data_IF_984254719896
#
_entry.id   IF_984254719896
#
_cell.length_a   1.000
_cell.length_b   1.000
_cell.length_c   1.000
_cell.angle_alpha   90.00
_cell.angle_beta   90.00
_cell.angle_gamma   90.00
#
_symmetry.space_group_name_H-M   'P 1'
#
loop_
_entity.id
_entity.type
_entity.pdbx_description
1 polymer ?
#
# COMPACT_ATOMS: atom_id res chain seq x y z
N UNK A 1 10.27 12.01 -25.15
CA UNK A 1 9.64 10.73 -25.60
C UNK A 1 10.17 9.68 -24.06
N UNK A 2 8.20 9.45 -23.79
CA UNK A 2 8.35 8.44 -23.44
C UNK A 2 7.15 8.07 -24.26
N UNK A 3 6.96 6.80 -25.00
CA UNK A 3 5.71 6.57 -26.04
C UNK A 3 5.20 6.06 -24.97
N UNK A 4 3.76 5.82 -24.92
CA UNK A 4 2.71 4.86 -25.07
C UNK A 4 2.54 4.21 -23.63
N UNK A 5 1.76 4.78 -22.54
CA UNK A 5 0.45 4.09 -22.15
C UNK A 5 -0.74 4.33 -22.72
N UNK A 6 -0.89 3.92 -23.43
CA UNK A 6 -2.44 3.53 -24.05
C UNK A 6 -3.42 3.77 -23.24
N UNK A 7 -4.38 4.42 -23.36
CA UNK A 7 -6.07 4.81 -23.13
C UNK A 7 -6.51 4.07 -23.29
N UNK A 8 -6.57 3.03 -22.66
CA UNK A 8 -8.10 2.07 -22.72
C UNK A 8 -8.29 2.42 -20.76
N UNK A 9 -9.53 3.31 -21.22
CA UNK A 9 -10.41 3.27 -20.07
C UNK A 9 -11.43 1.69 -19.99
N UNK A 10 -10.51 0.82 -19.46
CA UNK A 10 -11.51 0.12 -18.52
C UNK A 10 -11.22 0.41 -17.53
N UNK A 11 -12.06 0.77 -16.26
CA UNK A 11 -11.80 0.49 -14.77
C UNK A 11 -10.88 -0.35 -14.25
N UNK A 12 -9.82 -0.30 -14.76
CA UNK A 12 -8.55 -1.57 -14.70
C UNK A 12 -8.14 -0.85 -12.88
N UNK A 13 -8.77 -1.18 -12.12
CA UNK A 13 -8.74 -0.93 -10.17
C UNK A 13 -6.69 -1.21 -10.15
N UNK A 14 -6.03 -0.44 -9.62
CA UNK A 14 -4.56 -0.52 -9.67
C UNK A 14 -4.43 -2.29 -8.96
N UNK A 15 -3.72 -3.07 -9.31
CA UNK A 15 -3.62 -4.10 -8.51
C UNK A 15 -2.99 -4.18 -7.06
N UNK A 16 -2.05 -2.74 -6.86
CA UNK A 16 -1.99 -2.59 -5.13
C UNK A 16 -2.71 -1.72 -4.86
N UNK A 17 -3.67 -1.01 -5.08
CA UNK A 17 -4.97 -0.47 -4.90
C UNK A 17 -5.86 -1.81 -3.90
N UNK A 18 -6.46 -2.69 -4.93
CA UNK A 18 -7.12 -3.70 -4.68
C UNK A 18 -6.42 -4.71 -3.45
N UNK A 19 -4.94 -4.40 -3.55
CA UNK A 19 -4.20 -5.28 -2.61
C UNK A 19 -4.24 -4.73 -1.09
N UNK A 20 -4.01 -3.42 -1.08
CA UNK A 20 -4.48 -2.38 0.41
C UNK A 20 -5.92 -2.56 1.10
N UNK A 21 -6.73 -2.30 -0.13
CA UNK A 21 -7.77 -2.69 0.38
C UNK A 21 -8.24 -3.66 0.98
N UNK A 22 -7.69 -5.29 0.51
CA UNK A 22 -7.50 -6.24 1.00
C UNK A 22 -7.10 -7.08 2.49
N UNK A 23 -5.96 -5.41 2.70
CA UNK A 23 -5.03 -5.93 3.74
C UNK A 23 -5.44 -4.95 5.29
N UNK A 24 -6.40 -4.09 4.77
CA UNK A 24 -6.66 -2.87 5.83
C UNK A 24 -5.89 -1.72 5.98
N UNK A 25 -4.82 -2.02 5.18
CA UNK A 25 -3.65 -1.32 4.83
C UNK A 25 -3.92 0.12 4.48
N UNK A 26 -4.97 0.59 4.09
CA UNK A 26 -4.79 1.60 2.77
C UNK A 26 -4.82 2.79 3.86
N UNK A 27 -5.87 3.04 4.46
CA UNK A 27 -5.55 4.27 5.36
C UNK A 27 -4.12 4.85 5.68
N UNK A 28 -3.49 3.90 6.33
CA UNK A 28 -1.73 4.20 6.80
C UNK A 28 -1.55 4.45 5.26
N UNK A 29 -1.60 3.62 4.66
CA UNK A 29 -0.89 3.91 3.15
C UNK A 29 -1.11 5.21 2.83
N UNK A 30 -2.22 6.35 2.75
CA UNK A 30 -2.54 7.20 3.12
C UNK A 30 -1.73 8.71 3.80
N UNK A 31 -2.00 7.98 4.71
CA UNK A 31 -0.78 8.89 5.82
C UNK A 31 0.70 9.13 5.49
N UNK A 32 0.97 8.05 4.86
CA UNK A 32 2.88 7.81 3.89
C UNK A 32 2.45 8.90 3.03
N UNK A 33 1.44 9.07 2.30
CA UNK A 33 1.53 9.55 0.83
C UNK A 33 1.10 11.01 1.35
N UNK A 34 0.31 11.36 1.79
CA UNK A 34 0.28 12.50 2.52
C UNK A 34 1.88 13.21 3.03
N UNK A 35 2.15 12.18 4.34
CA UNK A 35 3.78 13.13 4.70
C UNK A 35 4.40 13.50 4.04
N UNK A 36 4.53 12.69 2.54
CA UNK A 36 5.41 12.42 1.69
C UNK A 36 5.16 13.70 0.92
N UNK A 37 3.98 14.00 0.60
CA UNK A 37 3.38 14.72 -0.19
C UNK A 37 3.63 16.67 0.49
N UNK A 38 3.62 16.45 1.73
CA UNK A 38 3.72 17.62 2.67
C UNK A 38 5.65 18.11 2.82
N UNK A 39 6.37 16.83 3.08
CA UNK A 39 7.70 17.03 3.04
C UNK A 39 8.66 16.99 1.98
N UNK A 40 7.95 16.60 1.13
CA UNK A 40 8.64 16.01 0.15
C UNK A 40 10.12 15.39 0.00
N UNK A 41 10.14 14.47 0.97
CA UNK A 41 11.01 13.90 1.51
C UNK A 41 10.76 12.48 2.82
N UNK A 42 11.09 11.28 1.65
CA UNK A 42 10.29 10.31 2.45
C UNK A 42 10.96 9.97 4.02
N UNK A 43 12.66 10.38 3.39
CA UNK A 43 13.13 9.49 5.39
C UNK A 43 12.71 10.66 6.51
N UNK A 44 11.75 11.74 6.27
CA UNK A 44 11.41 12.60 7.40
C UNK A 44 10.11 10.97 7.73
N UNK A 45 9.07 10.94 6.77
CA UNK A 45 7.90 9.66 7.27
C UNK A 45 8.30 8.65 7.97
N UNK A 46 9.10 8.23 8.61
CA UNK A 46 9.79 7.22 9.08
C UNK A 46 8.24 6.61 10.02
N UNK A 47 7.85 7.35 10.85
CA UNK A 47 7.11 6.92 11.84
C UNK A 47 5.36 6.62 10.60
N UNK A 48 5.26 7.12 9.72
CA UNK A 48 4.10 6.34 8.88
C UNK A 48 4.49 5.12 7.85
N UNK A 49 5.70 5.21 7.61
CA UNK A 49 6.22 4.40 7.13
C UNK A 49 6.57 2.92 7.83
N UNK A 50 7.12 3.01 8.99
CA UNK A 50 6.66 1.86 10.31
C UNK A 50 5.33 1.44 10.67
N UNK A 51 4.86 2.10 10.84
CA UNK A 51 3.01 1.64 11.27
C UNK A 51 2.52 1.20 9.88
N UNK A 52 2.78 1.40 8.93
CA UNK A 52 2.62 0.89 7.82
C UNK A 52 3.38 -0.65 7.54
N UNK A 53 4.36 -1.10 7.98
CA UNK A 53 5.28 -1.92 8.04
C UNK A 53 4.23 -2.95 8.97
N UNK A 54 3.98 -2.60 9.95
CA UNK A 54 3.51 -2.89 11.20
C UNK A 54 2.30 -3.78 10.63
N UNK A 55 1.61 -3.03 10.15
CA UNK A 55 0.43 -3.58 9.51
C UNK A 55 0.38 -4.87 8.56
N UNK A 56 1.39 -4.70 7.65
CA UNK A 56 1.57 -5.48 6.29
C UNK A 56 2.03 -6.86 7.18
N UNK A 57 3.15 -6.65 8.27
CA UNK A 57 3.83 -8.18 8.78
C UNK A 57 2.28 -8.54 9.27
N UNK A 58 1.30 -8.15 10.23
CA UNK A 58 0.17 -8.51 11.09
C UNK A 58 -0.71 -9.08 10.00
N UNK A 59 -1.09 -8.49 8.59
CA UNK A 59 -1.42 -9.47 7.57
C UNK A 59 -0.73 -10.83 7.23
N UNK A 60 0.54 -10.37 7.27
CA UNK A 60 1.01 -11.57 6.56
C UNK A 60 1.14 -12.98 7.75
N UNK A 61 1.06 -12.84 8.99
CA UNK A 61 0.92 -13.27 10.08
C UNK A 61 -0.60 -14.24 9.99
N UNK A 62 -1.42 -13.43 9.81
CA UNK A 62 -2.47 -14.08 9.69
C UNK A 62 -2.83 -14.81 8.49
N UNK A 63 -2.38 -14.58 7.48
CA UNK A 63 -2.58 -15.11 6.38
C UNK A 63 -1.96 -16.29 6.33
N UNK A 64 -0.78 -16.62 7.13
CA UNK A 64 0.19 -17.84 7.15
C UNK A 64 -0.52 -18.85 8.14
N UNK A 65 -1.34 -17.84 9.53
CA UNK A 65 -2.05 -18.77 10.19
C UNK A 65 -2.83 -19.72 9.69
N UNK A 66 -3.73 -18.63 8.45
CA UNK A 66 -4.74 -19.49 8.14
C UNK A 66 -4.57 -20.33 6.83
N UNK A 67 -3.03 -20.13 6.31
CA UNK A 67 -2.92 -21.53 5.71
C UNK A 67 -2.43 -23.00 6.37
N UNK A 68 -1.77 -22.81 7.58
CA UNK A 68 -1.30 -23.93 8.72
C UNK A 68 -2.79 -24.59 9.44
N UNK A 69 -4.15 -23.68 9.83
CA UNK A 69 -4.81 -23.88 9.95
C UNK A 69 -5.68 -25.07 9.32
N UNK A 70 -5.21 -24.72 8.52
CA UNK A 70 -6.21 -25.21 6.87
C UNK A 70 -5.56 -26.90 6.79
#
# INVERSE_FOLDING_TARGET
MIPNLTTHQQDVVDPVEEMLKKTGCMEIHYEVQECIAESQDWRKCQEQVQKFRVCMEEYQRKREESYSNK
#
